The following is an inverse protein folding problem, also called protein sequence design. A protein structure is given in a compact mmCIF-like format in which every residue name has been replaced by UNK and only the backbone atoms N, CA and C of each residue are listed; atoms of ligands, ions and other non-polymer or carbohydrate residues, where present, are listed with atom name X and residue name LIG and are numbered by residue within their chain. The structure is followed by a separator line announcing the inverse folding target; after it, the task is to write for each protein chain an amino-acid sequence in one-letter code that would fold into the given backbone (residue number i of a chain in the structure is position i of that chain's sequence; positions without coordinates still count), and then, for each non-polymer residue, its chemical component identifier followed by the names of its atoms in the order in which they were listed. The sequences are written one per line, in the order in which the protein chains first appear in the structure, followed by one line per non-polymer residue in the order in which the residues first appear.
data_IF_934385112499
#
_entry.id   IF_934385112499
#
_cell.length_a   1.000
_cell.length_b   1.000
_cell.length_c   1.000
_cell.angle_alpha   90.00
_cell.angle_beta   90.00
_cell.angle_gamma   90.00
#
_symmetry.space_group_name_H-M   'P 1'
#
loop_
_entity.id
_entity.type
_entity.pdbx_description
1 polymer ?
#
# COMPACT_ATOMS: atom_id res chain seq x y z
N UNK A 1 -3.99 21.24 8.94
CA UNK A 1 -4.92 21.80 8.48
C UNK A 1 -5.34 23.90 8.88
N UNK A 2 -4.49 24.18 9.88
CA UNK A 2 -4.67 25.54 10.53
C UNK A 2 -3.86 26.20 9.22
N UNK A 3 -2.92 26.13 8.71
CA UNK A 3 -2.12 26.75 8.02
C UNK A 3 -2.86 27.20 6.54
N UNK A 4 -3.58 26.08 6.11
CA UNK A 4 -4.25 26.60 4.30
C UNK A 4 -5.80 27.18 4.98
N UNK A 5 -5.98 27.22 6.23
CA UNK A 5 -7.09 27.87 6.46
C UNK A 5 -6.56 29.36 6.95
N UNK A 6 -5.73 29.62 7.36
CA UNK A 6 -4.99 30.95 7.86
C UNK A 6 -4.85 31.61 6.42
N UNK A 7 -4.08 31.01 5.53
CA UNK A 7 -3.78 31.33 4.00
C UNK A 7 -4.78 31.53 3.16
N UNK A 8 -5.85 30.82 3.84
CA UNK A 8 -7.36 31.47 2.69
C UNK A 8 -7.91 32.50 3.47
N UNK A 9 -8.14 32.52 4.76
CA UNK A 9 -8.64 33.99 5.54
C UNK A 9 -7.31 34.81 5.12
N UNK A 10 -6.54 34.69 4.97
CA UNK A 10 -5.74 35.99 4.06
C UNK A 10 -5.90 36.56 2.79
N UNK A 11 -6.23 35.08 2.25
CA UNK A 11 -6.42 35.75 0.66
C UNK A 11 -7.95 35.93 0.82
N UNK A 12 -9.13 35.94 1.18
CA UNK A 12 -10.17 36.52 1.54
C UNK A 12 -10.27 37.93 1.85
N UNK A 13 -9.00 38.25 2.82
CA UNK A 13 -9.50 39.64 3.48
C UNK A 13 -8.41 40.68 2.36
N UNK A 14 -7.41 39.70 1.55
CA UNK A 14 -6.98 40.74 0.17
C UNK A 14 -7.31 40.84 -0.69
N UNK A 15 -8.38 40.02 -1.00
CA UNK A 15 -9.51 40.20 -2.36
C UNK A 15 -10.54 39.96 -1.86
N UNK A 16 -11.42 41.01 -1.43
CA UNK A 16 -12.55 41.05 -1.02
C UNK A 16 -13.88 41.24 -2.38
N UNK A 17 -14.34 40.51 -2.62
CA UNK A 17 -15.85 41.04 -4.17
C UNK A 17 -15.19 40.11 -5.11
N UNK A 18 -13.55 39.68 -5.54
CA UNK A 18 -13.59 38.72 -6.73
C UNK A 18 -14.52 37.33 -6.80
N UNK A 19 -14.46 37.72 -8.00
CA UNK A 19 -15.17 36.13 -8.79
C UNK A 19 -14.09 35.21 -8.67
N UNK A 20 -14.48 34.32 -9.12
CA UNK A 20 -14.05 32.79 -9.27
C UNK A 20 -12.34 33.16 -10.35
N UNK A 21 -12.90 34.10 -11.52
CA UNK A 21 -11.82 33.87 -12.65
C UNK A 21 -10.83 34.81 -11.77
N UNK A 22 -11.34 35.72 -11.40
CA UNK A 22 -10.45 37.01 -10.72
C UNK A 22 -9.60 36.05 -9.53
N UNK A 23 -10.04 35.35 -8.67
CA UNK A 23 -9.07 34.23 -7.67
C UNK A 23 -8.21 33.40 -8.13
N UNK A 24 -8.52 32.88 -9.59
CA UNK A 24 -7.85 31.96 -10.07
C UNK A 24 -6.37 32.66 -10.56
N UNK A 25 -6.85 33.97 -11.23
CA UNK A 25 -5.81 35.26 -11.56
C UNK A 25 -4.99 34.87 -10.40
N UNK A 26 -5.03 35.20 -9.18
CA UNK A 26 -4.51 35.59 -8.30
C UNK A 26 -3.54 34.45 -7.11
N UNK A 27 -4.13 33.73 -7.25
CA UNK A 27 -4.04 32.58 -6.13
C UNK A 27 -2.45 32.07 -5.97
N UNK A 28 -1.82 31.89 -7.44
CA UNK A 28 -0.47 31.13 -7.41
C UNK A 28 0.63 32.72 -6.88
N UNK A 29 0.14 33.85 -7.15
CA UNK A 29 1.40 34.96 -6.82
C UNK A 29 0.88 35.78 -5.63
N UNK A 30 -0.33 35.26 -4.90
CA UNK A 30 -0.49 34.74 -3.06
C UNK A 30 -0.12 34.00 -1.86
N UNK A 31 -0.30 32.80 -2.73
CA UNK A 31 0.11 31.89 -1.45
C UNK A 31 1.23 31.77 -1.22
N UNK A 32 1.92 31.51 0.16
CA UNK A 32 3.06 31.01 0.85
C UNK A 32 2.93 29.53 -0.05
N UNK A 33 4.45 29.55 -0.79
CA UNK A 33 4.91 28.52 -1.14
C UNK A 33 5.90 27.45 -1.13
N UNK A 34 6.18 27.71 0.96
CA UNK A 34 6.89 27.30 1.90
C UNK A 34 7.17 25.91 2.08
N UNK A 35 7.88 24.66 1.44
CA UNK A 35 7.90 23.48 1.75
C UNK A 35 7.29 23.19 3.14
N UNK A 36 8.03 23.63 3.60
CA UNK A 36 7.94 23.55 5.02
C UNK A 36 6.61 22.96 5.79
N UNK A 37 5.54 24.02 4.95
CA UNK A 37 4.12 24.40 5.98
C UNK A 37 3.17 23.43 4.55
N UNK A 38 3.32 23.67 3.79
CA UNK A 38 2.58 23.04 2.49
C UNK A 38 3.11 22.34 1.82
N UNK A 39 3.16 21.46 0.40
CA UNK A 39 3.00 21.40 -0.56
C UNK A 39 1.59 21.64 -0.97
N UNK A 40 1.66 22.55 -2.08
CA UNK A 40 0.19 22.82 -2.75
C UNK A 40 0.30 21.95 -4.20
N UNK A 41 -1.44 21.56 -3.91
CA UNK A 41 -1.85 20.85 -5.26
C UNK A 41 -2.58 21.70 -6.12
N UNK A 42 -2.75 21.67 -7.50
CA UNK A 42 -4.20 21.55 -7.81
C UNK A 42 -5.55 21.73 -7.50
N UNK A 43 -5.58 20.67 -6.34
CA UNK A 43 -7.00 20.55 -5.91
C UNK A 43 -7.22 21.37 -4.58
N UNK A 44 -6.16 21.37 -3.67
CA UNK A 44 -5.73 22.43 -2.83
C UNK A 44 -6.31 24.13 -3.43
N UNK A 45 -5.43 24.03 -4.14
CA UNK A 45 -5.35 26.04 -4.91
C UNK A 45 -6.59 26.02 -5.21
N UNK A 46 -7.31 24.88 -5.88
CA UNK A 46 -8.86 25.20 -6.52
C UNK A 46 -9.89 25.35 -4.92
N UNK A 47 -9.52 24.74 -4.35
CA UNK A 47 -10.06 24.64 -3.47
C UNK A 47 -10.22 25.95 -2.34
N UNK A 48 -9.26 26.77 -2.26
CA UNK A 48 -8.97 27.93 -1.69
C UNK A 48 -9.57 28.99 -2.53
N UNK A 49 -9.43 29.18 -3.92
CA UNK A 49 -10.28 29.83 -4.47
C UNK A 49 -11.34 29.95 -4.28
N UNK A 50 -12.17 28.94 -4.00
CA UNK A 50 -13.64 28.74 -3.62
C UNK A 50 -14.01 28.62 -2.65
N UNK A 51 -12.95 29.13 -1.32
CA UNK A 51 -12.88 29.69 0.32
C UNK A 51 -13.36 28.30 1.17
N UNK A 52 -13.02 27.38 0.53
CA UNK A 52 -12.96 25.73 1.40
C UNK A 52 -12.35 25.96 2.68
N UNK A 53 -12.73 25.38 3.74
CA UNK A 53 -12.39 25.49 4.95
C UNK A 53 -12.04 23.89 5.13
N UNK A 54 -11.00 23.59 6.01
CA UNK A 54 -11.03 22.02 6.65
C UNK A 54 -10.50 22.10 7.66
N UNK A 55 -11.06 20.95 8.50
CA UNK A 55 -10.96 20.43 9.85
C UNK A 55 -10.08 18.94 9.81
N UNK A 56 -9.44 18.95 10.55
CA UNK A 56 -8.75 17.66 10.88
C UNK A 56 -9.89 16.95 11.31
N UNK A 57 -9.32 15.17 10.48
CA UNK A 57 -10.58 14.12 10.80
C UNK A 57 -9.62 13.15 11.64
N UNK A 58 -9.83 12.46 12.58
CA UNK A 58 -8.97 11.16 13.37
C UNK A 58 -9.40 10.18 12.15
N UNK A 59 -10.30 10.16 12.03
CA UNK A 59 -10.88 8.57 11.63
C UNK A 59 -10.34 8.53 9.88
N UNK A 60 -9.84 9.37 9.44
CA UNK A 60 -8.72 9.35 8.04
C UNK A 60 -7.08 9.09 8.60
N UNK A 61 -6.76 8.78 9.48
CA UNK A 61 -5.48 8.36 9.51
C UNK A 61 -5.81 6.89 9.70
N UNK A 62 -5.45 6.11 8.74
CA UNK A 62 -5.01 5.04 8.30
C UNK A 62 -3.52 4.76 8.34
N UNK A 63 -3.41 3.13 8.36
CA UNK A 63 -2.54 2.37 7.57
C UNK A 63 -1.87 2.39 6.54
N UNK A 64 -1.08 2.64 5.82
CA UNK A 64 -0.97 2.39 4.12
C UNK A 64 0.21 1.86 4.20
N UNK A 65 0.68 1.01 3.11
CA UNK A 65 1.00 0.23 2.46
C UNK A 65 2.21 0.44 1.82
N UNK A 66 3.29 1.50 2.18
CA UNK A 66 3.95 2.55 1.48
C UNK A 66 4.66 1.91 0.32
N UNK A 67 5.65 1.21 0.85
CA UNK A 67 6.13 -0.02 0.04
C UNK A 67 5.78 -0.96 0.19
N UNK A 68 6.72 -2.50 -0.64
CA UNK A 68 6.64 -3.58 -0.26
C UNK A 68 7.32 -3.71 1.25
N UNK A 69 6.29 -4.68 1.99
CA UNK A 69 6.93 -4.79 3.52
C UNK A 69 7.28 -3.17 4.10
N UNK A 70 6.79 -2.42 4.07
CA UNK A 70 6.88 -0.86 4.76
C UNK A 70 5.70 -0.32 5.42
N UNK A 71 5.05 -0.65 6.09
CA UNK A 71 3.70 0.29 6.70
C UNK A 71 3.67 1.57 6.80
N UNK A 72 3.32 2.30 7.08
CA UNK A 72 3.34 3.53 7.28
C UNK A 72 1.57 4.72 7.52
N UNK A 73 1.71 5.03 8.35
CA UNK A 73 0.82 6.15 8.70
C UNK A 73 0.11 7.22 7.40
N UNK A 74 -0.91 6.80 6.94
CA UNK A 74 -1.52 7.71 6.03
C UNK A 74 -2.63 8.54 6.41
N UNK A 75 -2.97 9.94 6.60
CA UNK A 75 -3.32 10.67 6.52
C UNK A 75 -4.46 10.49 4.76
N UNK A 76 -5.35 9.54 5.01
CA UNK A 76 -6.05 9.19 3.56
C UNK A 76 -7.36 9.90 3.45
N UNK A 77 -7.37 11.46 3.02
CA UNK A 77 -8.71 12.29 2.74
C UNK A 77 -9.10 12.76 1.70
N UNK A 78 -10.16 12.10 0.89
CA UNK A 78 -10.03 13.23 -0.63
C UNK A 78 -9.68 14.46 -1.07
N UNK A 79 -9.92 15.46 0.26
CA UNK A 79 -9.31 17.07 0.02
C UNK A 79 -8.09 16.63 -0.41
N UNK A 80 -7.14 16.21 0.79
CA UNK A 80 -5.31 15.92 0.79
C UNK A 80 -4.91 15.08 0.02
N UNK A 81 -5.44 14.25 -0.85
CA UNK A 81 -5.17 13.54 -1.24
C UNK A 81 -5.44 13.78 -2.89
N UNK A 82 -4.79 14.25 -4.02
CA UNK A 82 -5.14 14.53 -5.23
C UNK A 82 -5.40 13.27 -6.48
N UNK A 83 -5.47 12.18 -5.75
CA UNK A 83 -6.47 11.05 -6.17
C UNK A 83 -6.31 10.21 -5.46
N UNK A 84 -7.54 9.55 -5.05
CA UNK A 84 -7.82 8.13 -4.03
C UNK A 84 -8.28 7.40 -4.96
N UNK A 85 -8.84 7.68 -6.16
CA UNK A 85 -9.32 6.40 -7.43
C UNK A 85 -10.42 5.41 -6.61
N UNK A 86 -10.10 4.08 -6.63
CA UNK A 86 -11.51 3.37 -6.16
C UNK A 86 -11.25 2.72 -5.08
N UNK A 87 -10.13 3.60 -3.76
CA UNK A 87 -9.61 2.99 -2.74
C UNK A 87 -10.78 2.69 -2.06
N UNK A 88 -11.89 3.77 -1.65
CA UNK A 88 -12.83 3.99 -0.56
C UNK A 88 -13.77 2.68 -1.21
N UNK A 89 -13.40 1.90 -2.16
CA UNK A 89 -15.21 0.72 -2.52
C UNK A 89 -14.20 -0.54 -1.89
N UNK A 90 -12.75 -0.21 -2.12
CA UNK A 90 -11.76 -1.83 -1.56
C UNK A 90 -11.50 -1.10 0.24
N UNK A 91 -10.59 -0.07 0.46
CA UNK A 91 -10.54 0.34 2.10
C UNK A 91 -11.20 1.61 1.95
N UNK A 92 -12.73 1.11 2.86
CA UNK A 92 -13.34 2.52 2.87
C UNK A 92 -12.97 3.30 4.53
N UNK A 93 -12.70 2.44 4.79
CA UNK A 93 -12.34 3.16 6.43
C UNK A 93 -11.02 2.09 6.98
N UNK A 94 -10.47 2.51 8.61
CA UNK A 94 -9.45 2.14 8.92
C UNK A 94 -9.65 0.94 9.08
N UNK A 95 -11.20 0.45 9.88
CA UNK A 95 -11.63 -0.83 10.09
C UNK A 95 -11.78 -1.75 8.41
N UNK A 96 -11.81 -1.34 7.71
CA UNK A 96 -11.89 -2.43 6.69
C UNK A 96 -11.16 -3.52 6.19
N UNK A 97 -10.93 -4.75 6.41
CA UNK A 97 -10.69 -5.61 6.41
C UNK A 97 -10.60 -6.33 4.49
N UNK A 98 -9.67 -6.41 4.28
CA UNK A 98 -9.57 -6.83 2.69
C UNK A 98 -8.27 -7.23 2.04
N UNK A 99 -7.91 -8.40 1.38
CA UNK A 99 -6.86 -8.44 0.76
C UNK A 99 -7.07 -7.99 -1.10
N UNK A 100 -5.94 -7.36 -1.17
CA UNK A 100 -5.62 -6.85 -2.86
C UNK A 100 -4.51 -7.21 -3.28
N UNK A 101 -4.56 -7.93 -4.70
CA UNK A 101 -3.16 -8.10 -5.23
C UNK A 101 -3.14 -6.93 -6.10
N UNK A 102 -1.69 -6.40 -5.70
CA UNK A 102 -1.59 -5.32 -6.47
C UNK A 102 -0.26 -5.92 -7.47
N UNK A 103 -0.43 -5.59 -8.75
CA UNK A 103 0.80 -5.53 -9.74
C UNK A 103 1.48 -4.41 -10.37
N UNK A 104 2.38 -4.62 -10.79
CA UNK A 104 2.97 -3.33 -11.73
C UNK A 104 2.13 -3.01 -12.73
N UNK A 105 1.97 -1.27 -12.92
CA UNK A 105 1.41 -1.20 -13.94
C UNK A 105 2.23 -1.12 -15.36
N UNK A 106 1.64 -0.82 -16.16
CA UNK A 106 1.95 -0.83 -17.81
C UNK A 106 3.25 0.26 -17.72
N UNK A 107 4.78 -0.43 -18.31
CA UNK A 107 5.90 0.28 -18.27
C UNK A 107 6.96 0.99 -17.08
N UNK A 108 6.20 -0.01 -16.14
CA UNK A 108 7.39 -0.23 -15.03
C UNK A 108 8.56 -0.18 -15.23
N UNK A 109 9.51 -0.07 -14.82
CA UNK A 109 10.87 0.20 -15.35
C UNK A 109 11.56 -0.85 -14.73
N UNK A 110 11.07 -1.55 -13.55
CA UNK A 110 11.55 -2.53 -12.26
C UNK A 110 11.37 -4.08 -13.07
N UNK A 111 10.30 -4.08 -14.55
CA UNK A 111 9.63 -5.81 -14.76
C UNK A 111 8.62 -5.82 -14.15
N UNK A 112 8.00 -6.65 -14.45
CA UNK A 112 6.62 -7.00 -13.57
C UNK A 112 7.04 -8.02 -12.05
N UNK A 113 6.28 -7.44 -10.99
CA UNK A 113 6.07 -7.64 -10.16
C UNK A 113 4.22 -7.81 -9.57
N UNK A 114 4.14 -9.22 -8.89
CA UNK A 114 2.81 -8.83 -7.92
C UNK A 114 3.11 -9.30 -6.47
N UNK A 115 2.09 -8.46 -5.75
CA UNK A 115 2.48 -8.27 -4.25
C UNK A 115 0.94 -8.10 -4.22
N UNK A 116 0.96 -9.21 -2.87
CA UNK A 116 -0.85 -8.90 -1.87
C UNK A 116 -0.67 -7.94 -0.53
N UNK A 117 -1.66 -7.40 -0.44
CA UNK A 117 -1.71 -6.38 0.47
C UNK A 117 -3.03 -6.82 1.48
N UNK A 118 -2.92 -6.31 2.85
CA UNK A 118 -3.77 -6.36 3.39
C UNK A 118 -4.31 -4.36 4.22
N UNK A 119 -3.66 -4.14 3.68
CA UNK A 119 -3.94 -2.29 3.99
C UNK A 119 -3.68 -1.79 3.03
N UNK A 120 -4.01 -0.04 3.13
CA UNK A 120 -4.12 0.49 1.61
C UNK A 120 -2.75 1.12 1.05
N UNK A 121 -2.94 0.12 -0.59
CA UNK A 121 -1.56 0.33 -0.91
C UNK A 121 -0.99 1.31 -1.43
N UNK A 122 0.05 2.14 -1.58
CA UNK A 122 0.45 3.06 -1.98
C UNK A 122 0.13 2.57 -3.42
N UNK A 123 0.18 3.77 -4.37
CA UNK A 123 0.21 3.49 -6.08
C UNK A 123 1.79 3.71 -6.62
N UNK A 124 2.67 3.85 -5.87
CA UNK A 124 4.05 3.23 -6.52
C UNK A 124 4.19 2.43 -5.59
N UNK A 125 3.78 1.40 -4.73
CA UNK A 125 4.45 0.00 -4.01
C UNK A 125 4.90 -0.82 -5.07
N UNK A 126 4.42 -1.26 -5.89
CA UNK A 126 4.96 -1.66 -6.81
C UNK A 126 4.96 -1.15 -8.57
N UNK A 127 5.30 -0.18 -8.20
CA UNK A 127 5.66 1.25 -9.73
C UNK A 127 4.16 1.11 -10.31
N UNK A 128 3.29 2.01 -10.26
CA UNK A 128 1.73 2.32 -11.36
C UNK A 128 1.18 1.07 -10.62
N UNK A 129 1.02 1.08 -9.64
CA UNK A 129 -0.19 -0.18 -8.94
C UNK A 129 -0.96 -0.22 -9.56
N UNK A 130 -1.93 -1.67 -9.83
CA UNK A 130 -2.67 -1.76 -10.47
C UNK A 130 -3.48 -2.72 -9.23
N UNK A 131 -4.64 -2.81 -9.13
CA UNK A 131 -5.06 -3.71 -7.64
C UNK A 131 -6.27 -4.06 -7.80
N UNK A 132 -6.17 -5.63 -7.48
CA UNK A 132 -7.24 -6.34 -7.78
C UNK A 132 -7.60 -7.16 -6.37
N UNK A 133 -8.84 -6.52 -6.11
CA UNK A 133 -9.10 -6.95 -4.81
C UNK A 133 -10.41 -8.32 -4.63
N UNK A 134 -10.37 -8.98 -3.29
CA UNK A 134 -10.83 -9.91 -3.02
C UNK A 134 -12.35 -9.58 -2.93
N UNK A 135 -12.70 -8.31 -1.97
CA UNK A 135 -13.69 -7.70 -1.97
C UNK A 135 -13.59 -6.66 -2.03
N UNK A 136 -15.36 -6.03 -2.67
CA UNK A 136 -15.60 -4.46 -2.66
C UNK A 136 -16.68 -4.77 -1.41
N UNK A 137 -16.92 -2.96 -0.89
CA UNK A 137 -17.32 -2.69 -0.40
C UNK A 137 -18.58 -1.73 -0.82
N UNK A 138 -19.61 -1.48 -1.16
CA UNK A 138 -20.86 -1.14 -1.62
C UNK A 138 -21.16 0.07 -0.61
N UNK A 139 -21.48 1.10 -1.41
CA UNK A 139 -21.96 2.56 -0.79
C UNK A 139 -22.93 1.86 0.10
N UNK A 140 -22.31 2.31 1.83
CA UNK A 140 -23.51 1.67 2.74
C UNK A 140 -24.75 2.73 3.31
N UNK A 141 -26.26 1.88 2.81
CA UNK A 141 -27.21 3.09 3.36
C UNK A 141 -27.15 3.32 4.44
N UNK A 142 -27.27 4.86 5.08
CA UNK A 142 -26.55 5.35 6.72
C UNK A 142 -27.83 4.54 7.66
N UNK A 143 -27.13 4.06 8.54
CA UNK A 143 -27.81 3.41 9.55
C UNK A 143 -28.88 4.27 9.91
N UNK A 144 -30.26 4.33 9.80
CA UNK A 144 -31.62 4.91 10.73
C UNK A 144 -32.17 6.02 9.85
N UNK A 145 -31.72 6.31 8.26
CA UNK A 145 -32.56 6.82 7.69
C UNK A 145 -33.44 6.48 6.32
N UNK A 146 -35.14 6.31 6.85
CA UNK A 146 -36.18 6.15 5.49
C UNK A 146 -35.57 6.32 4.28
N UNK A 147 -35.53 5.65 3.20
CA UNK A 147 -35.47 5.49 1.90
C UNK A 147 -35.88 7.23 1.42
N UNK A 148 -35.47 8.28 1.31
CA UNK A 148 -35.48 9.99 0.61
C UNK A 148 -34.96 9.67 -0.83
N UNK A 149 -35.55 10.16 -1.90
CA UNK A 149 -34.68 9.71 -2.94
C UNK A 149 -33.40 10.65 -3.21
N UNK A 150 -32.64 9.95 -4.06
CA UNK A 150 -31.07 10.05 -4.23
C UNK A 150 -30.26 12.19 -4.37
N UNK A 151 -31.19 12.66 -5.02
CA UNK A 151 -31.20 14.04 -5.18
C UNK A 151 -31.11 14.58 -3.93
N UNK A 152 -31.72 14.41 -2.82
CA UNK A 152 -31.36 15.84 -1.65
C UNK A 152 -30.25 14.92 -0.99
N UNK A 153 -30.08 13.85 -0.69
CA UNK A 153 -28.53 13.61 -0.33
C UNK A 153 -27.39 14.52 -0.77
N UNK A 154 -27.31 14.82 -1.69
CA UNK A 154 -26.27 15.54 -2.34
C UNK A 154 -26.25 17.05 -1.97
N UNK A 155 -26.80 17.33 -0.93
CA UNK A 155 -26.74 19.05 -0.77
C UNK A 155 -26.58 18.96 0.71
N UNK A 156 -25.98 17.60 1.73
CA UNK A 156 -26.25 17.75 2.89
C UNK A 156 -24.48 17.93 3.68
N UNK A 157 -24.61 18.90 4.04
CA UNK A 157 -23.49 19.32 4.90
C UNK A 157 -23.45 18.83 6.05
N UNK A 158 -23.27 17.63 6.36
CA UNK A 158 -22.77 17.49 7.78
C UNK A 158 -22.11 15.82 7.79
N UNK A 159 -20.69 16.16 8.37
CA UNK A 159 -19.23 14.79 8.64
C UNK A 159 -19.84 14.07 9.74
N UNK A 160 -20.56 13.61 10.07
CA UNK A 160 -20.55 12.94 10.98
C UNK A 160 -19.98 11.58 10.58
N UNK A 161 -19.29 11.08 11.50
CA UNK A 161 -19.32 9.49 11.50
C UNK A 161 -20.22 8.65 11.79
N UNK A 162 -21.24 8.44 11.10
CA UNK A 162 -22.30 7.36 11.68
C UNK A 162 -21.50 6.09 11.04
N UNK A 163 -21.89 5.30 11.93
CA UNK A 163 -21.39 4.03 11.08
C UNK A 163 -22.18 3.16 10.15
N UNK A 164 -21.50 3.25 8.91
CA UNK A 164 -22.24 3.03 7.64
C UNK A 164 -22.07 1.46 7.60
N UNK A 165 -23.20 0.40 7.85
CA UNK A 165 -23.18 -0.94 7.63
C UNK A 165 -23.03 -1.24 6.01
N UNK A 166 -21.70 -1.12 5.87
CA UNK A 166 -21.09 -1.49 4.30
C UNK A 166 -21.40 -3.10 4.16
N UNK A 167 -22.24 -3.30 3.28
CA UNK A 167 -22.51 -4.19 2.39
C UNK A 167 -21.13 -4.90 1.45
N UNK A 168 -20.78 -6.31 2.07
CA UNK A 168 -18.94 -6.59 1.21
C UNK A 168 -19.47 -7.97 0.67
N UNK A 169 -19.09 -7.52 -0.35
CA UNK A 169 -19.55 -8.46 -1.37
C UNK A 169 -17.95 -9.53 -2.19
N UNK A 170 -17.73 -10.26 -2.96
CA UNK A 170 -16.64 -10.55 -3.62
C UNK A 170 -16.56 -9.51 -4.93
N UNK A 171 -15.39 -9.78 -5.25
CA UNK A 171 -15.09 -8.57 -6.45
C UNK A 171 -15.62 -9.59 -7.89
N UNK A 172 -14.59 -10.74 -7.62
CA UNK A 172 -14.79 -11.90 -8.48
C UNK A 172 -16.38 -12.22 -9.12
N UNK A 173 -16.45 -11.83 -10.20
CA UNK A 173 -18.17 -11.84 -10.80
C UNK A 173 -18.36 -13.53 -10.99
N UNK A 174 -19.91 -13.72 -11.02
CA UNK A 174 -20.34 -14.67 -11.21
C UNK A 174 -19.81 -15.79 -12.92
N UNK A 175 -19.86 -14.51 -13.71
CA UNK A 175 -19.56 -15.26 -15.02
C UNK A 175 -17.60 -15.09 -14.95
N UNK A 176 -16.88 -14.41 -13.83
CA UNK A 176 -15.58 -14.77 -14.17
C UNK A 176 -15.08 -16.15 -13.60
N UNK A 177 -15.90 -16.40 -12.04
CA UNK A 177 -15.99 -17.92 -11.43
C UNK A 177 -16.60 -19.01 -12.59
N UNK A 178 -17.44 -19.04 -13.53
CA UNK A 178 -18.00 -19.38 -14.51
C UNK A 178 -17.09 -19.99 -15.26
N UNK A 179 -16.29 -19.15 -16.14
CA UNK A 179 -14.67 -19.46 -16.82
C UNK A 179 -13.83 -20.49 -16.22
N UNK A 180 -14.09 -20.35 -15.03
CA UNK A 180 -12.85 -21.54 -14.26
C UNK A 180 -13.58 -22.78 -13.87
N UNK A 181 -14.72 -23.21 -13.42
CA UNK A 181 -15.65 -24.06 -12.93
C UNK A 181 -15.79 -24.69 -14.42
N UNK A 182 -15.72 -24.14 -15.51
CA UNK A 182 -16.64 -24.70 -17.00
C UNK A 182 -14.90 -25.65 -17.17
N UNK A 183 -13.82 -25.09 -17.08
CA UNK A 183 -12.80 -25.77 -17.48
C UNK A 183 -12.20 -26.94 -16.55
N UNK A 184 -12.61 -26.78 -15.37
CA UNK A 184 -12.52 -27.77 -14.35
C UNK A 184 -13.85 -28.53 -13.59
N UNK A 185 -14.68 -29.47 -14.76
CA UNK A 185 -15.89 -30.27 -14.55
C UNK A 185 -15.65 -30.62 -13.00
N UNK A 186 -16.21 -31.21 -11.92
CA UNK A 186 -16.88 -31.55 -11.11
C UNK A 186 -15.54 -31.07 -10.11
N UNK A 187 -14.82 -30.11 -9.86
CA UNK A 187 -14.19 -29.51 -8.78
C UNK A 187 -14.77 -28.17 -8.59
N UNK A 188 -14.92 -28.22 -6.60
CA UNK A 188 -15.78 -27.15 -5.77
C UNK A 188 -14.66 -25.86 -5.80
N UNK A 189 -14.78 -25.01 -7.15
CA UNK A 189 -14.56 -23.37 -7.29
C UNK A 189 -14.52 -22.81 -6.34
N UNK A 190 -14.02 -21.68 -5.37
CA UNK A 190 -14.76 -20.79 -4.65
C UNK A 190 -14.25 -19.56 -5.44
N UNK A 191 -14.38 -18.24 -5.25
CA UNK A 191 -13.97 -16.90 -5.63
C UNK A 191 -12.63 -17.35 -5.41
N UNK A 192 -12.53 -17.20 -3.98
CA UNK A 192 -11.24 -17.22 -3.54
C UNK A 192 -10.16 -18.20 -3.55
N UNK A 193 -10.56 -19.23 -3.88
CA UNK A 193 -9.94 -20.28 -4.98
C UNK A 193 -8.98 -19.74 -5.92
N UNK A 194 -10.16 -18.81 -7.03
CA UNK A 194 -9.59 -18.06 -8.11
C UNK A 194 -8.61 -17.09 -8.06
N UNK A 195 -8.91 -16.39 -6.30
CA UNK A 195 -7.85 -15.16 -5.88
C UNK A 195 -6.89 -15.62 -5.48
N UNK A 196 -6.45 -16.55 -5.10
CA UNK A 196 -5.42 -17.39 -4.64
C UNK A 196 -4.53 -18.06 -6.07
N UNK A 197 -5.48 -18.65 -6.91
CA UNK A 197 -5.03 -19.62 -8.16
C UNK A 197 -4.01 -18.40 -8.76
N UNK A 198 -4.46 -16.97 -8.56
CA UNK A 198 -3.92 -15.67 -9.40
C UNK A 198 -2.98 -15.60 -8.69
N UNK A 199 -2.77 -15.12 -7.64
CA UNK A 199 -1.54 -15.04 -6.89
C UNK A 199 -0.62 -15.70 -6.99
N UNK A 200 -0.89 -17.53 -7.50
CA UNK A 200 0.05 -18.40 -7.23
C UNK A 200 1.09 -18.32 -8.44
N UNK A 201 -0.49 -18.57 -9.83
CA UNK A 201 0.29 -17.92 -11.20
C UNK A 201 0.99 -17.14 -11.46
N UNK A 202 0.61 -16.09 -11.23
CA UNK A 202 1.47 -14.13 -11.11
C UNK A 202 2.84 -14.25 -10.46
N UNK A 203 3.30 -15.84 -9.77
CA UNK A 203 4.85 -15.91 -9.17
C UNK A 203 5.87 -17.01 -10.33
N UNK A 204 4.68 -18.15 -11.08
CA UNK A 204 5.39 -19.29 -11.67
C UNK A 204 6.33 -18.15 -12.72
N UNK A 205 7.24 -18.76 -12.71
CA UNK A 205 8.29 -18.35 -13.53
C UNK A 205 8.74 -18.35 -15.49
N UNK A 206 7.63 -19.79 -14.98
CA UNK A 206 7.26 -20.13 -16.70
C UNK A 206 6.18 -19.40 -17.12
N UNK A 207 5.26 -19.20 -16.56
CA UNK A 207 4.54 -18.22 -16.44
C UNK A 207 4.58 -16.30 -17.14
N UNK A 208 5.78 -16.08 -16.00
CA UNK A 208 6.33 -14.22 -16.26
C UNK A 208 7.34 -14.70 -17.87
N UNK A 209 8.33 -15.64 -17.72
CA UNK A 209 8.98 -16.12 -18.90
C UNK A 209 7.95 -16.10 -20.19
N UNK A 210 6.87 -16.70 -20.09
CA UNK A 210 6.35 -16.80 -21.46
C UNK A 210 5.50 -16.05 -21.94
N UNK A 211 5.15 -14.64 -20.72
CA UNK A 211 4.11 -13.71 -21.16
C UNK A 211 5.22 -12.28 -20.76
N UNK A 212 6.32 -12.70 -21.03
CA UNK A 212 7.12 -11.13 -20.78
C UNK A 212 6.42 -9.97 -21.14
N UNK A 213 6.56 -10.19 -22.56
CA UNK A 213 6.40 -8.88 -23.49
C UNK A 213 5.22 -8.54 -23.24
N UNK A 214 4.14 -9.55 -23.28
CA UNK A 214 2.85 -8.98 -22.65
C UNK A 214 2.62 -8.13 -21.61
N UNK A 215 3.28 -8.82 -20.49
CA UNK A 215 3.32 -8.00 -18.85
C UNK A 215 4.09 -6.52 -18.82
N UNK A 216 4.73 -6.87 -19.87
CA UNK A 216 5.38 -5.02 -19.97
C UNK A 216 4.46 -3.98 -20.44
N UNK A 217 3.73 -4.74 -21.46
CA UNK A 217 2.85 -3.59 -22.01
C UNK A 217 1.40 -3.74 -21.71
N UNK A 218 0.53 -4.49 -21.08
CA UNK A 218 -0.64 -4.78 -20.90
C UNK A 218 -1.00 -5.19 -19.39
N UNK A 219 -2.11 -5.61 -18.90
CA UNK A 219 -2.34 -6.42 -17.70
C UNK A 219 -2.46 -7.73 -17.76
N UNK A 220 -2.02 -8.45 -16.71
CA UNK A 220 -1.79 -9.51 -16.72
C UNK A 220 -3.24 -10.37 -17.57
N UNK A 221 -3.43 -11.34 -18.52
CA UNK A 221 -4.21 -11.94 -18.66
C UNK A 221 -4.02 -13.96 -17.88
N UNK A 222 -4.93 -14.37 -17.51
CA UNK A 222 -5.08 -15.18 -16.58
C UNK A 222 -5.79 -16.44 -17.43
N UNK A 223 -4.67 -17.23 -18.10
CA UNK A 223 -5.34 -18.24 -18.56
C UNK A 223 -5.92 -19.69 -17.41
N UNK A 224 -6.75 -20.55 -17.89
CA UNK A 224 -7.00 -21.74 -16.67
C UNK A 224 -5.24 -22.79 -17.51
N UNK A 225 -4.64 -23.08 -16.27
CA UNK A 225 -3.85 -24.53 -16.74
C UNK A 225 -4.44 -25.84 -16.73
N UNK A 226 -3.76 -26.67 -18.22
CA UNK A 226 -4.12 -27.74 -18.12
C UNK A 226 -4.75 -28.53 -16.85
N UNK A 227 -5.68 -29.40 -16.58
CA UNK A 227 -5.82 -30.11 -15.21
C UNK A 227 -6.01 -29.72 -14.01
N UNK A 228 -7.43 -30.00 -13.51
CA UNK A 228 -7.85 -29.55 -12.00
C UNK A 228 -6.57 -29.70 -10.86
N UNK A 229 -5.71 -30.76 -10.89
CA UNK A 229 -4.41 -31.11 -9.72
C UNK A 229 -3.51 -29.81 -9.99
N UNK A 230 -3.13 -29.14 -11.10
CA UNK A 230 -2.18 -27.81 -11.45
C UNK A 230 -2.91 -26.52 -10.96
N UNK A 231 -4.46 -26.34 -11.33
CA UNK A 231 -5.18 -25.72 -11.23
C UNK A 231 -4.86 -25.28 -9.47
N UNK A 232 -5.32 -26.52 -8.49
CA UNK A 232 -5.01 -27.07 -7.19
C UNK A 232 -3.52 -26.63 -6.41
N UNK A 233 -2.89 -26.83 -7.12
CA UNK A 233 -1.24 -26.82 -6.72
C UNK A 233 -1.41 -24.99 -6.75
N UNK A 234 -1.45 -24.39 -8.02
CA UNK A 234 -0.96 -23.21 -8.59
C UNK A 234 -2.34 -22.40 -7.00
N UNK A 235 -3.38 -22.66 -7.02
CA UNK A 235 -3.86 -21.76 -5.45
C UNK A 235 -3.64 -22.76 -4.35
N UNK A 236 -3.28 -23.48 -3.98
CA UNK A 236 -2.53 -23.98 -2.92
C UNK A 236 -1.14 -22.96 -2.65
N UNK A 237 -0.32 -23.18 -3.26
CA UNK A 237 0.93 -22.17 -3.74
C UNK A 237 0.57 -20.48 -3.09
N UNK A 238 -0.41 -20.34 -3.94
CA UNK A 238 -0.85 -19.15 -3.77
C UNK A 238 -1.36 -18.66 -2.59
N UNK A 239 -1.76 -19.30 -2.08
CA UNK A 239 -2.54 -19.70 -0.69
C UNK A 239 -1.31 -19.66 0.76
N UNK A 240 -0.35 -20.53 0.34
CA UNK A 240 0.62 -20.29 1.29
C UNK A 240 1.66 -19.26 1.12
N UNK A 241 2.53 -18.64 -0.12
CA UNK A 241 2.66 -17.51 -0.36
C UNK A 241 2.52 -16.09 0.01
N UNK A 242 0.86 -15.77 -0.27
CA UNK A 242 -0.17 -15.00 0.43
C UNK A 242 -0.17 -15.03 2.11
N UNK A 243 0.23 -16.15 2.66
CA UNK A 243 -0.09 -16.06 4.02
C UNK A 243 1.12 -15.25 4.60
N UNK A 244 2.18 -15.60 3.54
CA UNK A 244 3.67 -15.15 4.26
C UNK A 244 3.74 -13.93 3.88
N UNK A 245 3.35 -13.20 3.01
CA UNK A 245 3.67 -11.95 2.42
C UNK A 245 2.17 -10.83 2.98
N UNK A 246 1.10 -11.39 3.78
CA UNK A 246 0.50 -10.60 4.72
C UNK A 246 0.95 -10.77 5.92
N UNK A 247 1.62 -11.88 6.54
CA UNK A 247 2.20 -12.09 7.76
C UNK A 247 3.33 -11.81 7.98
N UNK A 248 4.06 -10.70 6.99
CA UNK A 248 5.62 -10.64 6.91
C UNK A 248 6.20 -10.01 8.40
N UNK A 249 5.72 -9.96 9.66
CA UNK A 249 5.84 -9.13 10.46
C UNK A 249 6.13 -9.96 11.24
N UNK A 250 5.15 -11.23 11.63
CA UNK A 250 4.68 -11.79 12.70
C UNK A 250 5.07 -13.41 12.23
N UNK A 251 5.33 -13.82 10.53
CA UNK A 251 5.67 -15.27 10.78
C UNK A 251 7.40 -15.12 11.11
N UNK A 252 7.76 -16.98 11.95
CA UNK A 252 8.47 -17.40 12.51
C UNK A 252 9.88 -16.92 11.98
N UNK A 253 10.86 -16.23 12.41
CA UNK A 253 12.08 -16.11 12.02
C UNK A 253 13.22 -17.15 11.59
N UNK A 254 13.66 -16.82 10.57
CA UNK A 254 15.08 -17.59 10.64
C UNK A 254 16.39 -17.95 11.09
N UNK A 255 16.66 -18.78 11.55
CA UNK A 255 17.32 -18.47 13.17
C UNK A 255 18.71 -17.89 13.11
N UNK A 256 19.49 -17.06 13.06
CA UNK A 256 20.35 -16.37 13.10
C UNK A 256 20.72 -15.71 14.58
N UNK A 257 22.19 -15.99 14.89
CA UNK A 257 22.87 -15.35 15.82
C UNK A 257 23.47 -14.11 16.02
N UNK A 258 22.48 -13.55 16.62
CA UNK A 258 22.92 -11.88 16.81
C UNK A 258 24.18 -11.66 17.21
N UNK A 259 24.99 -10.93 16.56
CA UNK A 259 26.31 -10.45 17.55
C UNK A 259 26.03 -8.94 17.88
N UNK A 260 26.39 -9.03 19.34
CA UNK A 260 26.11 -7.74 20.15
C UNK A 260 27.30 -7.40 20.77
N UNK A 261 27.63 -6.15 20.21
CA UNK A 261 28.84 -5.29 20.77
C UNK A 261 28.71 -5.22 22.23
N UNK A 262 29.61 -5.10 23.00
CA UNK A 262 30.29 -4.33 24.06
C UNK A 262 29.31 -5.32 25.33
N UNK A 263 29.65 -5.04 26.86
CA UNK A 263 29.46 -5.97 28.16
C UNK A 263 27.76 -5.43 28.25
N UNK A 264 27.50 -4.54 28.06
CA UNK A 264 26.08 -4.24 29.08
C UNK A 264 24.89 -4.85 27.90
N UNK A 265 23.77 -5.34 29.09
CA UNK A 265 22.79 -5.95 28.04
C UNK A 265 21.86 -4.97 27.13
N UNK A 266 21.21 -5.44 26.46
CA UNK A 266 20.45 -4.17 25.15
C UNK A 266 19.38 -4.20 25.68
N UNK A 267 19.25 -2.94 26.08
CA UNK A 267 17.98 -1.80 26.59
C UNK A 267 17.46 -1.17 25.06
N UNK A 268 15.56 -0.90 25.30
CA UNK A 268 14.99 -0.53 24.17
C UNK A 268 15.53 0.52 22.87
N UNK A 269 16.65 1.37 24.13
CA UNK A 269 17.22 2.58 23.27
C UNK A 269 18.45 1.51 22.28
N UNK A 270 19.08 0.63 22.32
CA UNK A 270 19.76 0.20 21.26
C UNK A 270 18.96 -0.35 20.33
N UNK A 271 17.75 -0.73 20.31
CA UNK A 271 17.02 -1.03 19.30
C UNK A 271 16.70 0.11 17.95
N UNK A 272 17.30 1.21 18.41
CA UNK A 272 17.19 2.33 17.35
C UNK A 272 17.82 1.99 15.90
N UNK A 273 17.26 2.15 15.11
CA UNK A 273 18.09 2.24 13.37
C UNK A 273 18.11 3.53 13.00
N UNK A 274 19.49 4.25 12.61
CA UNK A 274 19.89 5.20 11.92
C UNK A 274 20.04 4.90 10.61
N UNK A 275 20.87 3.68 10.46
CA UNK A 275 21.16 3.32 8.99
C UNK A 275 21.79 1.87 8.84
N UNK A 276 20.89 1.14 8.88
CA UNK A 276 21.64 -0.15 8.09
C UNK A 276 22.55 -0.57 7.04
N UNK A 277 23.34 -1.42 7.25
CA UNK A 277 24.55 -1.43 6.35
C UNK A 277 25.31 -2.81 5.89
N UNK A 278 25.60 -3.73 4.64
CA UNK A 278 26.19 -4.76 5.04
C UNK A 278 27.90 -4.93 5.60
N UNK A 279 27.69 -5.91 5.54
CA UNK A 279 29.09 -5.97 5.53
C UNK A 279 30.38 -5.81 4.57
N UNK A 280 31.51 -5.73 4.86
CA UNK A 280 32.42 -5.37 3.60
C UNK A 280 33.70 -6.65 3.80
N UNK A 281 33.88 -7.12 2.69
CA UNK A 281 35.06 -7.99 2.43
C UNK A 281 35.86 -7.31 1.25
N UNK A 282 36.95 -6.17 2.01
CA UNK A 282 37.56 -5.45 1.39
C UNK A 282 36.71 -4.70 0.75
N UNK A 283 36.97 -3.91 -0.50
CA UNK A 283 36.18 -3.20 -1.31
C UNK A 283 34.32 -3.42 -1.53
N UNK A 284 33.97 -4.62 -1.45
CA UNK A 284 32.51 -5.64 -2.19
C UNK A 284 32.23 -5.85 -1.09
N UNK A 285 30.82 -5.90 -0.66
CA UNK A 285 29.63 -5.54 -0.19
C UNK A 285 29.32 -7.57 0.07
N UNK A 286 30.05 -7.38 1.50
CA UNK A 286 28.92 -8.51 2.00
C UNK A 286 27.48 -8.77 2.45
N UNK A 287 27.09 -9.60 1.59
CA UNK A 287 25.32 -9.85 1.65
C UNK A 287 25.14 -11.14 2.56
N UNK A 288 26.02 -11.45 3.67
CA UNK A 288 25.97 -12.67 4.72
C UNK A 288 25.70 -11.62 6.52
N UNK A 289 26.18 -10.61 5.90
CA UNK A 289 26.20 -9.94 7.34
C UNK A 289 25.59 -8.57 7.24
N UNK A 290 24.97 -8.19 7.74
CA UNK A 290 24.11 -6.54 8.12
C UNK A 290 24.39 -6.39 9.96
N UNK A 291 24.85 -5.01 9.24
CA UNK A 291 25.13 -4.24 10.61
C UNK A 291 24.12 -3.44 10.70
N UNK A 292 23.34 -3.97 11.75
CA UNK A 292 21.43 -2.87 12.43
C UNK A 292 22.08 -1.55 12.94
N UNK A 293 23.19 -1.51 13.62
CA UNK A 293 23.23 -0.31 13.80
C UNK A 293 25.08 -0.46 14.65
N UNK A 294 25.24 0.47 15.66
CA UNK A 294 26.54 0.50 16.33
C UNK A 294 26.82 -0.70 17.30
N UNK A 295 25.46 -1.14 17.34
CA UNK A 295 25.57 -2.23 18.81
C UNK A 295 24.96 -3.52 18.53
N UNK A 296 24.58 -4.01 17.23
CA UNK A 296 23.80 -5.19 16.67
C UNK A 296 24.45 -5.31 15.19
N UNK A 297 25.22 -6.41 15.18
CA UNK A 297 25.21 -7.10 13.73
C UNK A 297 24.35 -8.54 13.63
N UNK A 298 23.87 -8.30 12.19
CA UNK A 298 22.91 -9.83 12.04
C UNK A 298 23.68 -10.67 10.67
N UNK A 299 24.98 -11.62 11.52
CA UNK A 299 25.48 -12.55 10.47
C UNK A 299 25.03 -13.83 9.93
N UNK A 300 25.72 -14.80 9.20
CA UNK A 300 24.45 -15.69 8.42
C UNK A 300 23.35 -15.59 7.55
N UNK A 301 23.07 -14.50 6.84
CA UNK A 301 22.25 -14.58 6.29
C UNK A 301 21.91 -15.26 4.82
N UNK A 302 21.70 -16.04 4.65
CA UNK A 302 21.61 -16.77 3.40
C UNK A 302 21.49 -16.28 1.91
N UNK A 303 22.32 -16.41 0.76
CA UNK A 303 22.64 -15.93 0.20
C UNK A 303 20.85 -15.92 -1.15
N UNK A 304 20.40 -16.47 -1.29
CA UNK A 304 19.49 -17.03 -1.69
C UNK A 304 18.12 -16.23 -1.31
N UNK A 305 18.24 -15.80 0.04
CA UNK A 305 17.30 -14.36 0.68
C UNK A 305 17.13 -13.61 -0.34
N UNK A 306 18.27 -13.36 -1.47
CA UNK A 306 18.50 -12.18 -2.12
C UNK A 306 17.79 -12.15 -3.64
N UNK A 307 17.23 -13.36 -3.80
CA UNK A 307 16.96 -13.78 -5.34
C UNK A 307 15.25 -13.20 -5.30
N UNK A 308 14.37 -13.49 -3.76
CA UNK A 308 13.60 -13.35 -3.93
C UNK A 308 13.11 -11.27 -4.26
N UNK A 309 12.95 -10.78 -5.71
CA UNK A 309 13.08 -9.67 -5.74
C UNK A 309 11.56 -9.24 -6.24
N UNK A 310 11.01 -8.10 -5.43
CA UNK A 310 9.49 -7.29 -5.76
C UNK A 310 9.94 -6.10 -5.94
N UNK A 311 9.82 -5.49 -7.41
CA UNK A 311 9.67 -4.15 -7.92
C UNK A 311 11.30 -4.07 -8.62
N UNK A 312 11.93 -4.91 -8.64
CA UNK A 312 13.36 -4.88 -9.18
C UNK A 312 14.39 -4.95 -8.18
N UNK A 313 14.01 -4.90 -6.85
CA UNK A 313 14.90 -5.00 -5.70
C UNK A 313 14.61 -6.12 -4.75
N UNK A 314 15.63 -6.28 -3.91
CA UNK A 314 15.27 -7.38 -3.73
C UNK A 314 15.15 -6.86 -1.64
N UNK A 315 13.99 -7.75 -1.70
CA UNK A 315 13.43 -7.44 -0.17
C UNK A 315 14.17 -6.59 0.95
N UNK A 316 15.89 -6.90 0.99
CA UNK A 316 16.73 -6.57 1.94
C UNK A 316 16.86 -5.29 1.66
N UNK A 317 17.94 -4.88 0.12
CA UNK A 317 18.77 -3.90 -0.25
C UNK A 317 17.67 -2.36 -0.39
N UNK A 318 16.44 -2.55 -0.61
CA UNK A 318 15.59 -1.42 -1.44
C UNK A 318 14.74 -1.29 -0.38
N UNK A 319 14.16 -1.78 0.63
CA UNK A 319 13.03 -1.40 1.00
C UNK A 319 13.22 -1.17 2.67
N UNK A 320 14.13 -2.06 3.12
CA UNK A 320 13.78 -1.72 4.75
C UNK A 320 15.13 -0.87 4.92
N UNK A 321 16.38 -0.85 4.03
CA UNK A 321 17.36 -0.25 4.49
C UNK A 321 17.10 1.36 4.24
N UNK A 322 16.00 1.65 3.15
CA UNK A 322 15.71 2.98 2.72
C UNK A 322 14.49 3.86 3.57
N UNK A 323 13.82 2.32 4.34
CA UNK A 323 12.91 3.28 5.07
C UNK A 323 12.80 3.44 6.35
N UNK A 324 14.01 2.62 7.16
CA UNK A 324 14.40 3.04 8.36
C UNK A 324 15.63 4.06 8.64
N UNK A 325 16.15 4.40 6.99
CA UNK A 325 16.95 5.64 7.26
C UNK A 325 16.34 6.92 7.30
N UNK A 326 14.99 7.33 7.33
CA UNK A 326 14.65 8.26 7.09
C UNK A 326 13.86 9.15 8.38
N UNK A 327 14.75 9.76 9.05
CA UNK A 327 14.11 10.45 10.18
C UNK A 327 12.73 11.47 9.93
N UNK A 328 11.49 10.38 10.21
CA UNK A 328 10.31 11.27 10.54
C UNK A 328 10.37 12.08 11.31
N UNK A 329 10.52 13.77 10.81
CA UNK A 329 10.42 14.70 11.82
C UNK A 329 9.34 14.39 12.41
N UNK A 330 8.47 14.54 12.97
CA UNK A 330 7.26 13.97 13.72
C UNK A 330 6.01 12.91 13.59
N UNK A 331 5.96 12.59 14.68
CA UNK A 331 5.17 11.02 15.33
C UNK A 331 5.49 9.66 14.91
N UNK A 332 5.85 8.93 16.26
CA UNK A 332 5.71 7.80 16.38
C UNK A 332 6.85 6.80 16.07
N UNK A 333 7.50 6.34 17.46
CA UNK A 333 8.78 5.35 17.11
C UNK A 333 8.14 3.96 16.52
N UNK A 334 9.13 3.56 15.56
CA UNK A 334 9.25 2.07 15.47
C UNK A 334 10.26 1.48 15.84
N UNK A 335 9.65 0.84 16.65
CA UNK A 335 10.31 -0.63 17.19
C UNK A 335 9.87 -1.14 16.19
N UNK A 336 11.24 -1.82 15.22
CA UNK A 336 10.80 -3.08 14.13
C UNK A 336 11.33 -4.55 14.79
N UNK A 337 10.32 -5.17 14.69
CA UNK A 337 10.38 -6.66 15.46
C UNK A 337 11.57 -7.15 14.54
N UNK A 338 12.92 -7.22 15.53
CA UNK A 338 14.08 -7.57 14.98
C UNK A 338 14.21 -8.62 14.20
N UNK A 339 13.32 -9.65 13.98
CA UNK A 339 13.19 -11.08 13.29
C UNK A 339 11.77 -11.10 12.48
N UNK A 340 12.29 -10.81 11.44
CA UNK A 340 11.54 -11.39 9.86
C UNK A 340 12.01 -12.68 9.91
N UNK A 341 10.97 -13.18 9.22
CA UNK A 341 11.09 -14.52 8.33
C UNK A 341 12.17 -14.78 7.12
N UNK A 342 12.28 -15.95 7.09
CA UNK A 342 13.20 -16.68 6.08
C UNK A 342 13.23 -17.68 6.30
N UNK A 343 11.85 -18.03 5.33
CA UNK A 343 12.16 -19.39 4.60
C UNK A 343 12.34 -19.63 2.93
N UNK A 344 12.91 -20.48 2.75
CA UNK A 344 13.38 -20.32 1.14
C UNK A 344 11.76 -20.34 0.12
#
# INVERSE_FOLDING_TARGET
MRFTNDEADRFDKAHPGLDKAGREAKVDGFINADPGKISWTRALKQDLVKGKRYSYDDNALIQSLYRPFTKQWLYFNRRFNEMVYQMPRIFPDSAAENRVICVSGIGARSGFCAFIANALPCFDMVEKSQCFPLYLYDEGERAGEQVVSRMESLFGESHQPVARSRTRRHALTDEGLAHFTAAYPGEAISKENVFYYIYGLLHSPDYRAKYADNLAKELPRIPCVPGAEKFWAFCEAGRQLADLHLNYETVEPYPVNLTVHGDAPLTDADYRVVKMRYGKTGKEKDLTTIHYNDRITIPGIPLEAYEYIVNGKPRWTGWWSASASRPTRTVGSSTMPMTGPWKP
#
